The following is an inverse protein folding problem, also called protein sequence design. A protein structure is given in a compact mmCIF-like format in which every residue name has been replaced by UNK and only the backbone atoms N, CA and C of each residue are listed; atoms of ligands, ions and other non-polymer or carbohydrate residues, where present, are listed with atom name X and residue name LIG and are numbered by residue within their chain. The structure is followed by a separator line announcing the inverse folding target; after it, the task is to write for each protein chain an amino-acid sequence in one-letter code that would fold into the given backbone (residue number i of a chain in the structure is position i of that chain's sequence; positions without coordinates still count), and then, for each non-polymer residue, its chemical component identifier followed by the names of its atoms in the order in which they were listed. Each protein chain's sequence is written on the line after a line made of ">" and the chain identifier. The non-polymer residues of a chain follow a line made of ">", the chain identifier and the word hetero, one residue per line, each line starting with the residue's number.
data_IF_902415343950
#
_entry.id   IF_902415343950
#
_cell.length_a   1.000
_cell.length_b   1.000
_cell.length_c   1.000
_cell.angle_alpha   90.00
_cell.angle_beta   90.00
_cell.angle_gamma   90.00
#
_symmetry.space_group_name_H-M   'P 1'
#
loop_
_entity.id
_entity.type
_entity.pdbx_description
1 polymer ?
2 non-polymer ?
3 water ?
#
# COMPACT_ATOMS: atom_id res chain seq x y z
N UNK A 15 15.88 17.64 -6.89
CA UNK A 15 15.32 16.32 -7.26
C UNK A 15 15.39 16.13 -8.77
N UNK A 16 15.92 14.99 -9.20
CA UNK A 16 15.91 14.70 -10.64
C UNK A 16 14.57 14.05 -10.99
N UNK A 17 13.59 14.14 -10.08
CA UNK A 17 12.27 13.61 -10.40
C UNK A 17 11.22 14.71 -10.53
N UNK A 18 11.63 15.98 -10.55
CA UNK A 18 10.65 17.07 -10.58
C UNK A 18 9.88 17.06 -11.91
N UNK A 19 10.59 16.86 -13.03
CA UNK A 19 9.90 16.79 -14.33
C UNK A 19 9.04 15.54 -14.41
N UNK A 20 9.56 14.44 -13.84
CA UNK A 20 8.83 13.19 -13.80
C UNK A 20 7.48 13.37 -13.15
N UNK A 21 7.45 13.94 -11.95
CA UNK A 21 6.17 14.04 -11.23
C UNK A 21 5.22 15.00 -11.93
N UNK A 22 5.77 16.03 -12.59
CA UNK A 22 4.93 16.90 -13.40
C UNK A 22 4.21 16.18 -14.51
N UNK A 23 4.80 15.07 -15.01
CA UNK A 23 4.10 14.22 -15.99
C UNK A 23 3.37 13.05 -15.34
N UNK A 24 3.83 12.60 -14.18
CA UNK A 24 3.32 11.39 -13.55
C UNK A 24 1.90 11.60 -13.06
N UNK A 25 1.64 12.72 -12.36
CA UNK A 25 0.29 12.93 -11.83
C UNK A 25 -0.79 13.11 -12.91
N UNK A 26 -0.60 13.88 -14.00
CA UNK A 26 -1.61 13.85 -15.08
C UNK A 26 -1.82 12.47 -15.68
N UNK A 27 -0.76 11.66 -15.73
CA UNK A 27 -0.88 10.29 -16.22
C UNK A 27 -1.79 9.46 -15.32
N UNK A 28 -1.57 9.52 -14.01
CA UNK A 28 -2.48 8.88 -13.04
C UNK A 28 -3.92 9.33 -13.25
N UNK A 29 -4.13 10.62 -13.52
CA UNK A 29 -5.49 11.09 -13.79
C UNK A 29 -6.09 10.44 -15.04
N UNK A 30 -5.30 10.37 -16.11
CA UNK A 30 -5.80 9.74 -17.33
C UNK A 30 -6.11 8.25 -17.13
N UNK A 31 -5.34 7.54 -16.31
CA UNK A 31 -5.69 6.13 -16.08
C UNK A 31 -6.96 6.02 -15.25
N UNK A 32 -7.15 6.95 -14.28
CA UNK A 32 -8.40 6.96 -13.53
C UNK A 32 -9.59 7.22 -14.43
N UNK A 33 -9.45 8.14 -15.37
CA UNK A 33 -10.53 8.41 -16.32
C UNK A 33 -10.77 7.23 -17.25
N UNK A 34 -9.71 6.52 -17.62
CA UNK A 34 -9.88 5.41 -18.53
C UNK A 34 -10.47 4.20 -17.82
N UNK A 35 -10.42 4.18 -16.50
CA UNK A 35 -11.04 3.08 -15.75
C UNK A 35 -12.52 2.96 -16.06
N UNK A 36 -13.19 4.11 -16.25
CA UNK A 36 -14.65 4.22 -16.46
C UNK A 36 -15.06 3.58 -17.78
N UNK A 37 -14.13 3.44 -18.70
CA UNK A 37 -14.45 2.99 -20.07
C UNK A 37 -14.13 1.50 -20.18
N UNK A 38 -13.74 0.88 -19.08
CA UNK A 38 -13.53 -0.58 -19.09
C UNK A 38 -14.90 -1.24 -19.10
N UNK A 39 -14.98 -2.46 -19.59
CA UNK A 39 -16.27 -3.08 -19.94
C UNK A 39 -16.71 -3.98 -18.79
N UNK A 40 -15.81 -4.83 -18.30
CA UNK A 40 -16.06 -5.63 -17.07
C UNK A 40 -16.21 -4.67 -15.91
N UNK A 41 -17.31 -4.72 -15.20
CA UNK A 41 -17.55 -3.76 -14.14
C UNK A 41 -16.59 -3.95 -12.97
N UNK A 42 -16.23 -5.20 -12.68
CA UNK A 42 -15.28 -5.46 -11.59
C UNK A 42 -13.90 -4.87 -11.90
N UNK A 43 -13.45 -4.98 -13.16
CA UNK A 43 -12.22 -4.32 -13.56
C UNK A 43 -12.32 -2.80 -13.41
N UNK A 44 -13.50 -2.23 -13.71
CA UNK A 44 -13.71 -0.80 -13.54
C UNK A 44 -13.55 -0.38 -12.08
N UNK A 45 -14.18 -1.13 -11.18
CA UNK A 45 -14.04 -0.86 -9.75
C UNK A 45 -12.60 -1.02 -9.27
N UNK A 46 -11.94 -2.08 -9.73
CA UNK A 46 -10.60 -2.38 -9.26
C UNK A 46 -9.61 -1.32 -9.71
N UNK A 47 -9.68 -0.94 -10.98
CA UNK A 47 -8.78 0.11 -11.47
C UNK A 47 -9.08 1.45 -10.81
N UNK A 48 -10.36 1.78 -10.59
CA UNK A 48 -10.68 3.06 -9.95
C UNK A 48 -10.04 3.17 -8.56
N UNK A 49 -10.26 2.13 -7.74
CA UNK A 49 -9.69 2.09 -6.40
C UNK A 49 -8.16 2.15 -6.45
N UNK A 50 -7.57 1.39 -7.39
CA UNK A 50 -6.14 1.41 -7.62
C UNK A 50 -5.62 2.81 -7.93
N UNK A 51 -6.32 3.55 -8.80
CA UNK A 51 -5.81 4.87 -9.16
C UNK A 51 -5.88 5.86 -8.01
N UNK A 52 -6.96 5.81 -7.22
CA UNK A 52 -7.05 6.59 -5.97
C UNK A 52 -5.82 6.35 -5.10
N UNK A 53 -5.52 5.06 -4.83
CA UNK A 53 -4.37 4.76 -3.97
C UNK A 53 -3.07 5.20 -4.61
N UNK A 54 -2.93 4.99 -5.91
CA UNK A 54 -1.74 5.41 -6.65
C UNK A 54 -1.47 6.89 -6.47
N UNK A 55 -2.53 7.69 -6.47
CA UNK A 55 -2.39 9.12 -6.27
C UNK A 55 -1.85 9.42 -4.88
N UNK A 56 -2.47 8.82 -3.86
CA UNK A 56 -2.01 9.06 -2.48
C UNK A 56 -0.57 8.60 -2.29
N UNK A 57 -0.27 7.39 -2.80
CA UNK A 57 1.04 6.80 -2.64
C UNK A 57 2.11 7.60 -3.36
N UNK A 58 1.86 8.06 -4.59
CA UNK A 58 2.92 8.84 -5.25
C UNK A 58 3.10 10.22 -4.63
N UNK A 59 2.05 10.80 -4.01
CA UNK A 59 2.27 12.03 -3.22
C UNK A 59 3.21 11.76 -2.05
N UNK A 60 3.02 10.61 -1.38
CA UNK A 60 3.97 10.19 -0.33
C UNK A 60 5.38 9.99 -0.90
N UNK A 61 5.52 9.22 -1.98
CA UNK A 61 6.84 8.95 -2.54
C UNK A 61 7.54 10.26 -2.90
N UNK A 62 6.78 11.22 -3.41
CA UNK A 62 7.36 12.52 -3.73
C UNK A 62 7.85 13.21 -2.45
N UNK A 63 7.11 13.04 -1.34
CA UNK A 63 7.66 13.49 -0.05
C UNK A 63 8.96 12.77 0.33
N UNK A 64 9.03 11.44 0.16
CA UNK A 64 10.24 10.72 0.56
C UNK A 64 11.43 11.08 -0.32
N UNK A 65 11.20 11.52 -1.56
CA UNK A 65 12.32 11.83 -2.43
C UNK A 65 12.89 13.23 -2.16
N UNK A 66 12.07 14.14 -1.63
CA UNK A 66 12.54 15.49 -1.36
C UNK A 66 13.62 15.60 -0.29
N UNK B 15 8.72 -5.75 23.53
CA UNK B 15 8.44 -6.87 24.41
C UNK B 15 6.93 -6.98 24.67
N UNK B 16 6.27 -5.81 24.78
CA UNK B 16 4.84 -5.72 25.06
C UNK B 16 3.96 -6.15 23.88
N UNK B 17 4.53 -6.44 22.71
CA UNK B 17 3.75 -6.76 21.55
C UNK B 17 4.00 -8.17 21.02
N UNK B 18 4.79 -8.97 21.72
CA UNK B 18 5.11 -10.32 21.26
C UNK B 18 3.86 -11.18 21.16
N UNK B 19 2.97 -11.10 22.17
CA UNK B 19 1.74 -11.88 22.11
C UNK B 19 0.83 -11.36 21.00
N UNK B 20 0.80 -10.04 20.83
CA UNK B 20 0.03 -9.44 19.74
C UNK B 20 0.44 -10.01 18.38
N UNK B 21 1.75 -10.01 18.08
CA UNK B 21 2.21 -10.51 16.78
C UNK B 21 1.97 -11.99 16.63
N UNK B 22 2.12 -12.73 17.74
CA UNK B 22 1.79 -14.13 17.76
C UNK B 22 0.38 -14.42 17.29
N UNK B 23 -0.56 -13.52 17.61
CA UNK B 23 -1.93 -13.69 17.10
C UNK B 23 -2.19 -12.95 15.79
N UNK B 24 -1.44 -11.90 15.51
CA UNK B 24 -1.70 -11.10 14.32
C UNK B 24 -1.39 -11.87 13.05
N UNK B 25 -0.20 -12.50 12.97
CA UNK B 25 0.16 -13.16 11.71
C UNK B 25 -0.77 -14.32 11.30
N UNK B 26 -1.19 -15.25 12.20
CA UNK B 26 -2.25 -16.20 11.81
C UNK B 26 -3.56 -15.53 11.40
N UNK B 27 -3.90 -14.39 12.01
CA UNK B 27 -5.06 -13.62 11.55
C UNK B 27 -4.85 -13.12 10.11
N UNK B 28 -3.67 -12.58 9.79
CA UNK B 28 -3.37 -12.12 8.43
C UNK B 28 -3.50 -13.24 7.40
N UNK B 29 -3.05 -14.46 7.76
CA UNK B 29 -3.25 -15.58 6.84
C UNK B 29 -4.73 -15.90 6.68
N UNK B 30 -5.50 -15.84 7.77
CA UNK B 30 -6.93 -16.14 7.68
C UNK B 30 -7.67 -15.12 6.83
N UNK B 31 -7.30 -13.83 6.92
CA UNK B 31 -7.91 -12.82 6.06
C UNK B 31 -7.50 -13.02 4.60
N UNK B 32 -6.22 -13.34 4.36
CA UNK B 32 -5.78 -13.72 3.01
C UNK B 32 -6.60 -14.88 2.45
N UNK B 33 -6.83 -15.91 3.28
CA UNK B 33 -7.61 -17.07 2.84
C UNK B 33 -9.05 -16.69 2.57
N UNK B 34 -9.66 -15.91 3.46
CA UNK B 34 -11.01 -15.40 3.23
C UNK B 34 -11.12 -14.55 1.97
N UNK B 35 -10.00 -14.00 1.46
CA UNK B 35 -10.10 -13.23 0.22
C UNK B 35 -10.63 -14.07 -0.94
N UNK B 36 -10.34 -15.38 -0.94
CA UNK B 36 -10.74 -16.25 -2.04
C UNK B 36 -12.26 -16.41 -2.16
N UNK B 37 -12.98 -16.32 -1.05
CA UNK B 37 -14.40 -16.63 -1.03
C UNK B 37 -15.30 -15.41 -1.26
N UNK B 38 -14.74 -14.23 -1.48
CA UNK B 38 -15.58 -13.08 -1.79
C UNK B 38 -16.19 -13.27 -3.17
N UNK B 39 -17.33 -12.62 -3.41
CA UNK B 39 -18.05 -12.78 -4.70
C UNK B 39 -17.43 -11.93 -5.79
N UNK B 40 -17.29 -10.63 -5.54
CA UNK B 40 -16.78 -9.72 -6.60
C UNK B 40 -15.31 -10.05 -6.87
N UNK B 41 -14.92 -9.97 -8.14
CA UNK B 41 -13.50 -10.22 -8.49
C UNK B 41 -12.66 -9.04 -8.06
N UNK B 42 -13.23 -7.84 -8.06
CA UNK B 42 -12.49 -6.66 -7.59
C UNK B 42 -12.24 -6.72 -6.09
N UNK B 43 -13.19 -7.24 -5.32
CA UNK B 43 -13.02 -7.42 -3.88
C UNK B 43 -11.94 -8.45 -3.56
N UNK B 44 -11.92 -9.56 -4.30
CA UNK B 44 -10.88 -10.57 -4.12
C UNK B 44 -9.50 -10.03 -4.44
N UNK B 45 -9.35 -9.37 -5.59
CA UNK B 45 -8.05 -8.85 -5.99
C UNK B 45 -7.56 -7.75 -5.04
N UNK B 46 -8.47 -6.88 -4.58
CA UNK B 46 -8.04 -5.83 -3.67
C UNK B 46 -7.60 -6.40 -2.32
N UNK B 47 -8.34 -7.37 -1.77
CA UNK B 47 -7.98 -7.88 -0.43
C UNK B 47 -6.70 -8.71 -0.53
N UNK B 48 -6.52 -9.42 -1.64
CA UNK B 48 -5.34 -10.29 -1.80
C UNK B 48 -4.08 -9.42 -1.85
N UNK B 49 -4.13 -8.33 -2.62
CA UNK B 49 -2.94 -7.44 -2.76
C UNK B 49 -2.63 -6.79 -1.41
N UNK B 50 -3.67 -6.30 -0.70
CA UNK B 50 -3.44 -5.70 0.63
C UNK B 50 -2.82 -6.76 1.55
N UNK B 51 -3.28 -8.01 1.49
CA UNK B 51 -2.69 -8.99 2.39
C UNK B 51 -1.22 -9.24 2.05
N UNK B 52 -0.91 -9.33 0.73
CA UNK B 52 0.49 -9.41 0.28
C UNK B 52 1.31 -8.26 0.86
N UNK B 53 0.81 -7.03 0.72
CA UNK B 53 1.53 -5.87 1.25
C UNK B 53 1.61 -5.91 2.77
N UNK B 54 0.53 -6.36 3.42
CA UNK B 54 0.44 -6.36 4.92
C UNK B 54 1.61 -7.08 5.58
N UNK B 55 2.02 -8.21 5.03
CA UNK B 55 3.14 -9.00 5.63
C UNK B 55 4.39 -8.14 5.77
N UNK B 56 4.83 -7.49 4.70
CA UNK B 56 6.09 -6.71 4.73
C UNK B 56 5.92 -5.45 5.57
N UNK B 57 4.71 -4.89 5.58
CA UNK B 57 4.45 -3.70 6.41
C UNK B 57 4.55 -4.12 7.88
N UNK B 58 3.98 -5.28 8.22
CA UNK B 58 4.00 -5.75 9.62
C UNK B 58 5.41 -6.23 9.99
N UNK B 59 6.14 -6.82 9.04
CA UNK B 59 7.54 -7.08 9.34
C UNK B 59 8.26 -5.78 9.68
N UNK B 60 8.01 -4.72 8.89
CA UNK B 60 8.61 -3.43 9.17
C UNK B 60 8.19 -2.92 10.55
N UNK B 61 6.91 -3.05 10.90
CA UNK B 61 6.45 -2.51 12.18
C UNK B 61 7.07 -3.29 13.34
N UNK B 62 7.19 -4.61 13.20
CA UNK B 62 7.81 -5.43 14.23
C UNK B 62 9.26 -5.06 14.44
N UNK B 63 9.99 -4.86 13.33
CA UNK B 63 11.35 -4.33 13.38
C UNK B 63 11.40 -2.99 14.12
N UNK B 64 10.56 -2.04 13.74
CA UNK B 64 10.58 -0.67 14.35
C UNK B 64 10.31 -0.74 15.85
N UNK B 65 9.44 -1.65 16.29
CA UNK B 65 9.09 -1.78 17.73
C UNK B 65 10.16 -2.62 18.43
N UNK C 15 -2.80 0.46 -25.35
CA UNK C 15 -2.38 1.15 -26.59
C UNK C 15 -2.21 2.64 -26.32
N UNK C 16 -3.30 3.30 -25.94
CA UNK C 16 -3.25 4.75 -25.70
C UNK C 16 -2.29 5.05 -24.56
N UNK C 17 -1.78 3.99 -23.92
CA UNK C 17 -0.93 4.27 -22.77
C UNK C 17 0.48 3.76 -22.96
N UNK C 18 0.79 3.25 -24.17
CA UNK C 18 2.09 2.67 -24.47
C UNK C 18 3.21 3.69 -24.33
N UNK C 19 2.95 4.94 -24.73
CA UNK C 19 3.92 6.01 -24.50
C UNK C 19 4.12 6.24 -23.01
N UNK C 20 3.01 6.29 -22.26
CA UNK C 20 3.13 6.61 -20.85
C UNK C 20 3.83 5.50 -20.09
N UNK C 21 3.50 4.24 -20.41
CA UNK C 21 4.26 3.17 -19.78
C UNK C 21 5.71 3.16 -20.23
N UNK C 22 5.97 3.63 -21.47
CA UNK C 22 7.34 3.79 -21.93
C UNK C 22 8.12 4.75 -21.04
N UNK C 23 7.46 5.78 -20.53
CA UNK C 23 8.18 6.58 -19.53
C UNK C 23 8.13 5.96 -18.14
N UNK C 24 7.04 5.25 -17.82
CA UNK C 24 6.77 4.90 -16.44
C UNK C 24 7.74 3.88 -15.93
N UNK C 25 8.05 2.88 -16.75
CA UNK C 25 8.85 1.76 -16.26
C UNK C 25 10.29 2.18 -15.91
N UNK C 26 11.04 2.89 -16.77
CA UNK C 26 12.34 3.41 -16.30
C UNK C 26 12.20 4.34 -15.12
N UNK C 27 11.10 5.07 -15.03
CA UNK C 27 10.89 5.93 -13.87
C UNK C 27 10.80 5.11 -12.58
N UNK C 28 10.03 4.03 -12.58
CA UNK C 28 10.01 3.14 -11.42
C UNK C 28 11.39 2.59 -11.11
N UNK C 29 12.16 2.23 -12.16
CA UNK C 29 13.53 1.75 -11.95
C UNK C 29 14.39 2.81 -11.26
N UNK C 30 14.27 4.05 -11.72
CA UNK C 30 15.03 5.16 -11.14
C UNK C 30 14.60 5.45 -9.70
N UNK C 31 13.30 5.35 -9.40
CA UNK C 31 12.87 5.64 -8.02
C UNK C 31 13.30 4.52 -7.07
N UNK C 32 13.18 3.27 -7.50
CA UNK C 32 13.68 2.17 -6.66
C UNK C 32 15.20 2.25 -6.49
N UNK C 33 15.91 2.76 -7.50
CA UNK C 33 17.36 2.93 -7.38
C UNK C 33 17.71 4.09 -6.47
N UNK C 34 16.95 5.18 -6.53
CA UNK C 34 17.16 6.30 -5.62
C UNK C 34 16.81 5.97 -4.18
N UNK C 35 15.98 4.94 -3.96
CA UNK C 35 15.66 4.49 -2.61
C UNK C 35 16.91 4.14 -1.81
N UNK C 36 17.92 3.55 -2.46
CA UNK C 36 19.18 3.21 -1.79
C UNK C 36 19.95 4.46 -1.36
N UNK C 37 19.73 5.58 -2.05
CA UNK C 37 20.56 6.76 -1.87
C UNK C 37 20.08 7.66 -0.73
N UNK C 38 18.94 7.37 -0.09
CA UNK C 38 18.49 8.20 1.02
C UNK C 38 19.38 7.95 2.23
N UNK C 39 19.85 9.04 2.85
CA UNK C 39 20.65 8.91 4.06
C UNK C 39 19.80 8.42 5.22
N UNK C 40 18.55 8.88 5.31
CA UNK C 40 17.64 8.49 6.37
C UNK C 40 17.21 7.03 6.23
N UNK C 41 17.35 6.26 7.31
CA UNK C 41 17.07 4.82 7.28
C UNK C 41 15.58 4.53 7.19
N UNK C 42 14.76 5.31 7.88
CA UNK C 42 13.31 5.15 7.78
C UNK C 42 12.81 5.46 6.38
N UNK C 43 13.25 6.58 5.81
CA UNK C 43 12.86 6.94 4.45
C UNK C 43 13.29 5.87 3.45
N UNK C 44 14.52 5.37 3.59
CA UNK C 44 15.01 4.31 2.72
C UNK C 44 14.17 3.04 2.83
N UNK C 45 13.82 2.62 4.06
CA UNK C 45 12.99 1.44 4.26
C UNK C 45 11.57 1.62 3.68
N UNK C 46 10.97 2.80 3.91
CA UNK C 46 9.63 3.03 3.41
C UNK C 46 9.61 3.07 1.88
N UNK C 47 10.54 3.81 1.28
CA UNK C 47 10.53 3.89 -0.17
C UNK C 47 10.86 2.55 -0.80
N UNK C 48 11.77 1.77 -0.21
CA UNK C 48 12.10 0.46 -0.77
C UNK C 48 10.91 -0.48 -0.75
N UNK C 49 10.18 -0.55 0.39
CA UNK C 49 8.94 -1.32 0.45
C UNK C 49 7.88 -0.79 -0.52
N UNK C 50 7.75 0.54 -0.63
CA UNK C 50 6.76 1.12 -1.53
C UNK C 50 7.07 0.76 -2.98
N UNK C 51 8.33 0.80 -3.39
CA UNK C 51 8.64 0.48 -4.78
C UNK C 51 8.42 -0.99 -5.10
N UNK C 52 8.72 -1.89 -4.13
CA UNK C 52 8.35 -3.29 -4.28
C UNK C 52 6.84 -3.44 -4.49
N UNK C 53 6.04 -2.72 -3.69
CA UNK C 53 4.58 -2.78 -3.87
C UNK C 53 4.14 -2.16 -5.19
N UNK C 54 4.87 -1.14 -5.62
CA UNK C 54 4.48 -0.43 -6.82
C UNK C 54 4.66 -1.30 -8.05
N UNK C 55 5.68 -2.17 -8.05
CA UNK C 55 5.88 -3.06 -9.20
C UNK C 55 4.70 -4.01 -9.41
N UNK C 56 4.24 -4.65 -8.34
CA UNK C 56 3.08 -5.53 -8.45
C UNK C 56 1.82 -4.75 -8.83
N UNK C 57 1.63 -3.57 -8.22
CA UNK C 57 0.49 -2.73 -8.56
C UNK C 57 0.49 -2.37 -10.04
N UNK C 58 1.63 -1.96 -10.59
CA UNK C 58 1.64 -1.53 -11.99
C UNK C 58 1.48 -2.71 -12.94
N UNK C 59 1.98 -3.89 -12.57
CA UNK C 59 1.65 -5.11 -13.31
C UNK C 59 0.13 -5.35 -13.35
N UNK C 60 -0.54 -5.20 -12.21
CA UNK C 60 -2.00 -5.39 -12.18
C UNK C 60 -2.74 -4.30 -12.95
N UNK C 61 -2.27 -3.06 -12.86
CA UNK C 61 -2.92 -1.94 -13.51
C UNK C 61 -2.89 -2.12 -15.01
N UNK C 62 -1.74 -2.50 -15.55
CA UNK C 62 -1.70 -2.68 -16.99
C UNK C 62 -2.36 -3.98 -17.43
N UNK C 63 -2.47 -4.98 -16.54
CA UNK C 63 -3.36 -6.10 -16.82
C UNK C 63 -4.81 -5.64 -16.98
N UNK C 64 -5.28 -4.76 -16.08
CA UNK C 64 -6.64 -4.23 -16.15
C UNK C 64 -6.86 -3.39 -17.40
N UNK C 65 -5.90 -2.53 -17.73
CA UNK C 65 -6.03 -1.70 -18.93
C UNK C 65 -5.93 -2.53 -20.21
N UNK C 66 -5.26 -3.68 -20.16
CA UNK C 66 -5.05 -4.48 -21.34
C UNK C 66 -6.10 -5.55 -21.55
N UNK D 15 -18.28 -11.82 9.82
CA UNK D 15 -19.04 -12.35 10.95
C UNK D 15 -18.20 -13.35 11.75
N UNK D 16 -17.27 -14.02 11.05
CA UNK D 16 -16.29 -14.88 11.72
C UNK D 16 -15.15 -14.07 12.32
N UNK D 17 -14.83 -12.92 11.74
CA UNK D 17 -13.68 -12.13 12.18
C UNK D 17 -14.04 -11.07 13.22
N UNK D 18 -15.19 -11.18 13.88
CA UNK D 18 -15.61 -10.09 14.76
C UNK D 18 -14.75 -10.01 16.01
N UNK D 19 -14.36 -11.16 16.57
CA UNK D 19 -13.51 -11.08 17.75
C UNK D 19 -12.08 -10.71 17.38
N UNK D 20 -11.65 -11.10 16.18
CA UNK D 20 -10.32 -10.69 15.69
C UNK D 20 -10.23 -9.18 15.56
N UNK D 21 -11.22 -8.55 14.88
CA UNK D 21 -11.21 -7.10 14.75
C UNK D 21 -11.35 -6.41 16.09
N UNK D 22 -12.11 -7.03 17.02
CA UNK D 22 -12.20 -6.50 18.37
C UNK D 22 -10.87 -6.48 19.09
N UNK D 23 -10.00 -7.43 18.80
CA UNK D 23 -8.62 -7.36 19.32
C UNK D 23 -7.75 -6.42 18.51
N UNK D 24 -8.00 -6.33 17.21
CA UNK D 24 -7.05 -5.68 16.30
C UNK D 24 -7.11 -4.15 16.40
N UNK D 25 -8.32 -3.58 16.55
CA UNK D 25 -8.40 -2.11 16.63
C UNK D 25 -7.67 -1.53 17.86
N UNK D 26 -7.83 -2.04 19.08
CA UNK D 26 -7.04 -1.50 20.19
C UNK D 26 -5.56 -1.77 20.06
N UNK D 27 -5.19 -2.85 19.35
CA UNK D 27 -3.78 -3.11 19.08
C UNK D 27 -3.19 -2.09 18.10
N UNK D 28 -3.93 -1.73 17.04
CA UNK D 28 -3.50 -0.66 16.16
C UNK D 28 -3.32 0.65 16.93
N UNK D 29 -4.29 0.98 17.81
CA UNK D 29 -4.14 2.16 18.67
C UNK D 29 -2.90 2.06 19.56
N UNK D 30 -2.62 0.86 20.10
CA UNK D 30 -1.46 0.67 20.97
C UNK D 30 -0.16 0.86 20.21
N UNK D 31 -0.08 0.42 18.96
CA UNK D 31 1.14 0.62 18.18
C UNK D 31 1.31 2.10 17.83
N UNK D 32 0.23 2.74 17.39
CA UNK D 32 0.27 4.17 17.08
C UNK D 32 0.70 4.98 18.29
N UNK D 33 0.21 4.60 19.48
CA UNK D 33 0.57 5.28 20.70
C UNK D 33 1.99 4.94 21.14
N UNK D 34 2.50 3.77 20.71
CA UNK D 34 3.87 3.38 21.02
C UNK D 34 4.91 4.05 20.12
N UNK D 35 4.48 4.61 18.98
CA UNK D 35 5.40 5.39 18.15
C UNK D 35 6.11 6.49 18.94
N UNK D 36 5.44 7.06 19.96
CA UNK D 36 6.03 8.10 20.80
C UNK D 36 7.26 7.63 21.59
N UNK D 37 7.52 6.33 21.66
CA UNK D 37 8.62 5.85 22.53
C UNK D 37 9.87 5.51 21.72
N UNK D 38 9.88 5.85 20.44
CA UNK D 38 11.09 5.63 19.60
C UNK D 38 11.99 6.87 19.71
N UNK D 39 13.30 6.66 19.66
CA UNK D 39 14.26 7.73 20.01
C UNK D 39 14.55 8.54 18.76
N UNK D 40 14.64 7.88 17.61
CA UNK D 40 14.91 8.61 16.35
C UNK D 40 13.58 9.09 15.80
N UNK D 41 13.45 10.39 15.61
CA UNK D 41 12.19 10.93 15.11
C UNK D 41 11.86 10.49 13.68
N UNK D 42 12.86 10.00 12.92
CA UNK D 42 12.58 9.34 11.65
C UNK D 42 11.74 8.09 11.87
N UNK D 43 12.13 7.25 12.83
CA UNK D 43 11.35 6.06 13.15
C UNK D 43 9.99 6.43 13.74
N UNK D 44 9.92 7.50 14.52
CA UNK D 44 8.62 7.99 15.01
C UNK D 44 7.70 8.36 13.85
N UNK D 45 8.19 9.14 12.91
CA UNK D 45 7.36 9.49 11.75
C UNK D 45 6.99 8.26 10.95
N UNK D 46 7.96 7.36 10.71
CA UNK D 46 7.69 6.15 9.94
C UNK D 46 6.59 5.30 10.57
N UNK D 47 6.64 5.12 11.90
CA UNK D 47 5.60 4.31 12.55
C UNK D 47 4.25 5.03 12.59
N UNK D 48 4.22 6.32 12.93
CA UNK D 48 2.93 7.04 12.97
C UNK D 48 2.26 7.06 11.59
N UNK D 49 3.07 7.17 10.52
CA UNK D 49 2.52 7.17 9.17
C UNK D 49 2.01 5.78 8.81
N UNK D 50 2.79 4.74 9.15
CA UNK D 50 2.38 3.37 8.93
C UNK D 50 1.07 3.07 9.64
N UNK D 51 0.88 3.61 10.84
CA UNK D 51 -0.34 3.33 11.61
C UNK D 51 -1.54 4.09 11.08
N UNK D 52 -1.36 5.31 10.56
CA UNK D 52 -2.47 5.98 9.87
C UNK D 52 -2.91 5.16 8.66
N UNK D 53 -1.93 4.70 7.89
CA UNK D 53 -2.21 3.82 6.76
C UNK D 53 -2.85 2.52 7.22
N UNK D 54 -2.43 2.03 8.37
CA UNK D 54 -2.90 0.73 8.82
C UNK D 54 -4.35 0.78 9.24
N UNK D 55 -4.73 1.82 9.99
CA UNK D 55 -6.13 1.98 10.40
C UNK D 55 -7.05 2.20 9.20
N UNK D 56 -6.62 3.06 8.26
CA UNK D 56 -7.40 3.26 7.03
C UNK D 56 -7.56 1.96 6.26
N UNK D 57 -6.45 1.23 6.07
CA UNK D 57 -6.46 0.00 5.30
C UNK D 57 -7.36 -1.03 5.96
N UNK D 58 -7.29 -1.16 7.28
CA UNK D 58 -8.13 -2.15 7.92
C UNK D 58 -9.58 -1.77 7.97
N UNK D 59 -9.92 -0.47 7.91
CA UNK D 59 -11.33 -0.16 7.69
C UNK D 59 -11.78 -0.60 6.30
N UNK D 60 -10.94 -0.36 5.29
CA UNK D 60 -11.23 -0.87 3.94
C UNK D 60 -11.40 -2.39 3.93
N UNK D 61 -10.52 -3.11 4.64
CA UNK D 61 -10.56 -4.56 4.70
C UNK D 61 -11.83 -5.04 5.39
N UNK D 62 -12.26 -4.32 6.44
CA UNK D 62 -13.53 -4.60 7.08
C UNK D 62 -14.68 -4.47 6.09
N UNK D 63 -14.60 -3.45 5.23
CA UNK D 63 -15.59 -3.28 4.16
C UNK D 63 -15.59 -4.49 3.21
N UNK D 64 -14.41 -4.79 2.64
CA UNK D 64 -14.29 -5.88 1.66
C UNK D 64 -14.71 -7.22 2.25
N UNK D 65 -14.46 -7.43 3.54
CA UNK D 65 -14.84 -8.69 4.18
C UNK D 65 -16.33 -8.70 4.50
N UNK D 66 -16.85 -7.60 5.03
CA UNK D 66 -18.26 -7.47 5.32
C UNK D 66 -19.13 -7.51 4.07
X LIG E 1 6.41 13.19 -22.13
X LIG E 1 7.28 14.12 -22.58
X LIG E 1 7.11 14.65 -23.67
X LIG E 1 8.35 14.50 -21.86
X LIG E 1 8.62 13.97 -20.63
X LIG E 1 9.61 14.34 -20.01
X LIG E 1 7.75 13.01 -20.12
X LIG E 1 7.99 12.48 -18.94
X LIG E 1 7.10 11.55 -18.48
X LIG E 1 7.34 10.98 -17.22
X LIG E 1 6.49 10.02 -16.69
X LIG E 1 6.78 9.44 -15.34
X LIG E 1 5.36 9.62 -17.44
X LIG E 1 4.43 8.57 -16.88
X LIG E 1 5.12 10.16 -18.67
X LIG E 1 5.98 11.13 -19.23
X LIG E 1 5.76 11.71 -20.47
X LIG E 1 6.63 12.66 -20.96
X LIG E 1 4.61 11.30 -21.29
X LIG E 1 3.42 12.22 -21.14
X LIG E 1 2.64 11.81 -20.04
X LIG E 1 2.58 12.22 -22.41
X LIG E 1 2.35 10.88 -22.80
X LIG E 1 3.23 12.98 -23.57
X LIG E 1 3.32 14.36 -23.24
X LIG E 1 2.46 12.82 -24.87
X LIG E 1 1.25 13.62 -24.85
X LIG E 1 0.21 13.50 -26.09
X LIG E 1 -0.46 12.15 -25.93
X LIG E 1 1.05 13.59 -27.34
X LIG E 1 -0.76 14.65 -25.94
X LIG F 1 -7.21 -14.10 21.43
X LIG F 1 -6.90 -14.53 22.66
X LIG F 1 -7.53 -15.43 23.19
X LIG F 1 -5.90 -13.97 23.37
X LIG F 1 -5.13 -12.96 22.88
X LIG F 1 -4.23 -12.49 23.56
X LIG F 1 -5.41 -12.50 21.59
X LIG F 1 -4.69 -11.53 21.10
X LIG F 1 -4.98 -11.10 19.83
X LIG F 1 -4.21 -10.07 19.28
X LIG F 1 -4.45 -9.59 18.01
X LIG F 1 -3.60 -8.49 17.45
X LIG F 1 -5.50 -10.16 17.25
X LIG F 1 -5.78 -9.65 15.86
X LIG F 1 -6.27 -11.17 17.78
X LIG F 1 -6.03 -11.66 19.07
X LIG F 1 -6.78 -12.68 19.65
X LIG F 1 -6.50 -13.13 20.90
X LIG F 1 -7.89 -13.30 18.89
X LIG F 1 -7.44 -14.49 18.08
X LIG F 1 -6.68 -14.06 16.95
X LIG F 1 -8.66 -15.27 17.58
X LIG F 1 -9.61 -14.37 17.03
X LIG F 1 -9.34 -16.10 18.66
X LIG F 1 -8.36 -16.81 19.42
X LIG F 1 -10.32 -17.09 18.06
X LIG F 1 -10.80 -18.03 19.06
X LIG F 1 -11.85 -19.16 18.58
X LIG F 1 -11.13 -19.94 17.51
X LIG F 1 -13.05 -18.40 18.07
X LIG F 1 -12.15 -19.98 19.82
#
# INVERSE_FOLDING_TARGET
>A
MHHHHHHMAKNSNPSAFDRDFGYLMPFLDRVAAAASDLEDASARAELTRLMVEEKARWQRIQELLG
>B
MHHHHHHMAKNSNPSAFDRDFGYLMPFLDRVAAAASDLEDASARAELTRLMVEEKARWQRIQELLG
>C
MHHHHHHMAKNSNPSAFDRDFGYLMPFLDRVAAAASDLEDASARAELTRLMVEEKARWQRIQELLG
>D
MHHHHHHMAKNSNPSAFDRDFGYLMPFLDRVAAAASDLEDASARAELTRLMVEEKARWQRIQELLG
>E hetero
1 FMN N1 C2 O2 N3 C4 O4 C4A N5 C5A C6 C7 C7M C8 C8M C9 C9A N10 C10 C1' C2' O2' C3' O3' C4' O4' C5' O5' P O1P O2P O3P
>F hetero
1 FMN N1 C2 O2 N3 C4 O4 C4A N5 C5A C6 C7 C7M C8 C8M C9 C9A N10 C10 C1' C2' O2' C3' O3' C4' O4' C5' O5' P O1P O2P O3P
#
